data_IF_851149740602
#
_entry.id   IF_851149740602
#
_cell.length_a   1.000
_cell.length_b   1.000
_cell.length_c   1.000
_cell.angle_alpha   90.00
_cell.angle_beta   90.00
_cell.angle_gamma   90.00
#
_symmetry.space_group_name_H-M   'P 1'
#
loop_
_entity.id
_entity.type
_entity.pdbx_description
1 polymer ?
#
# COMPACT_ATOMS: atom_id res chain seq x y z
N UNK A 1 50.96 3.65 1.54
CA UNK A 1 49.91 2.27 1.70
C UNK A 1 48.63 2.95 1.84
N UNK A 2 47.76 2.07 0.87
CA UNK A 2 46.66 2.21 1.48
C UNK A 2 45.56 1.98 2.05
N UNK A 3 44.82 2.99 2.66
CA UNK A 3 43.59 2.32 3.86
C UNK A 3 42.17 2.58 3.27
N UNK A 4 41.30 1.49 3.07
CA UNK A 4 40.14 1.03 3.59
C UNK A 4 39.48 0.63 4.05
N UNK A 5 37.86 1.15 3.96
CA UNK A 5 37.25 0.61 5.01
C UNK A 5 36.14 -0.66 3.98
N UNK A 6 35.41 -1.54 4.51
CA UNK A 6 34.60 -2.72 3.70
C UNK A 6 33.77 -2.89 4.71
N UNK A 7 32.69 -3.04 3.88
CA UNK A 7 31.29 -3.80 4.78
C UNK A 7 31.51 -4.79 5.03
N UNK A 8 31.13 -5.88 5.69
CA UNK A 8 31.24 -7.26 5.84
C UNK A 8 29.44 -7.50 6.17
N UNK A 9 28.71 -8.97 5.68
CA UNK A 9 27.42 -9.04 6.02
C UNK A 9 27.12 -10.26 5.71
N UNK A 10 26.61 -10.89 6.66
CA UNK A 10 25.84 -12.39 6.69
C UNK A 10 24.39 -12.72 5.89
N UNK A 11 24.64 -13.04 5.06
CA UNK A 11 23.03 -12.96 4.49
C UNK A 11 22.22 -14.03 4.42
N UNK A 12 22.73 -15.33 4.84
CA UNK A 12 22.19 -16.82 5.60
C UNK A 12 23.65 -17.27 6.24
N UNK A 13 23.12 -17.87 6.93
CA UNK A 13 24.00 -19.53 7.65
C UNK A 13 23.15 -20.60 7.05
N UNK A 14 23.86 -21.38 6.08
CA UNK A 14 24.02 -22.65 5.16
C UNK A 14 24.30 -24.11 6.28
N UNK A 15 24.13 -24.77 6.34
CA UNK A 15 24.63 -26.19 7.40
C UNK A 15 25.75 -25.71 8.39
N UNK A 16 25.16 -24.74 9.01
CA UNK A 16 25.68 -24.22 10.19
C UNK A 16 26.88 -22.78 9.88
N UNK A 17 27.50 -22.89 9.34
CA UNK A 17 28.18 -22.23 8.48
C UNK A 17 27.77 -20.68 8.13
N UNK A 18 28.22 -19.06 8.34
CA UNK A 18 27.37 -17.99 8.09
C UNK A 18 28.42 -17.81 6.81
N UNK A 19 27.50 -17.21 5.62
CA UNK A 19 27.65 -16.83 4.30
C UNK A 19 28.16 -15.48 4.56
N UNK A 20 29.07 -15.32 4.23
CA UNK A 20 29.46 -13.56 4.35
C UNK A 20 29.98 -13.15 2.97
N UNK A 21 29.43 -11.75 3.14
CA UNK A 21 29.97 -11.13 1.68
C UNK A 21 30.66 -9.72 2.16
N UNK A 22 31.16 -9.75 0.65
CA UNK A 22 31.89 -8.42 0.81
C UNK A 22 31.20 -7.29 0.11
N UNK A 23 30.49 -6.21 0.83
CA UNK A 23 29.37 -5.65 -0.11
C UNK A 23 29.75 -4.28 -0.60
N UNK A 24 30.60 -3.45 -0.22
CA UNK A 24 31.47 -2.26 -0.31
C UNK A 24 32.74 -1.90 0.13
N UNK A 25 33.55 -1.34 -0.32
CA UNK A 25 34.89 -1.02 -0.26
C UNK A 25 34.87 0.63 -0.75
N UNK A 26 35.39 1.21 -0.03
CA UNK A 26 35.90 2.57 0.05
C UNK A 26 37.05 2.99 0.96
N UNK A 27 37.75 4.55 -0.12
CA UNK A 27 39.24 4.62 0.67
C UNK A 27 38.69 5.12 2.29
N UNK A 28 39.39 5.04 2.76
CA UNK A 28 39.53 5.38 4.71
C UNK A 28 39.58 6.96 4.63
N UNK A 29 38.25 7.86 5.55
CA UNK A 29 38.50 9.13 5.12
C UNK A 29 37.71 9.71 3.75
N UNK A 30 37.21 9.13 2.76
CA UNK A 30 36.37 9.69 2.02
C UNK A 30 35.13 9.00 1.92
N UNK A 31 34.06 9.74 1.13
CA UNK A 31 32.76 10.10 1.50
C UNK A 31 32.13 8.67 0.09
N UNK A 32 32.88 9.38 -0.96
CA UNK A 32 32.59 7.90 -1.99
C UNK A 32 32.78 6.55 -1.73
N UNK A 33 31.75 5.65 -1.88
CA UNK A 33 32.23 4.22 -1.46
C UNK A 33 31.26 3.62 -2.89
N UNK A 34 31.90 2.41 -3.37
CA UNK A 34 31.74 1.64 -4.24
C UNK A 34 31.53 0.19 -3.58
N UNK A 35 30.91 -0.40 -4.68
CA UNK A 35 29.76 -1.75 -4.46
C UNK A 35 30.55 -3.07 -5.49
N UNK A 36 30.65 -4.19 -4.82
CA UNK A 36 31.04 -4.95 -5.43
C UNK A 36 29.54 -5.36 -6.39
N UNK A 37 29.75 -6.05 -7.63
CA UNK A 37 28.63 -6.67 -8.19
C UNK A 37 28.21 -8.14 -7.22
N UNK A 38 26.65 -8.15 -7.57
CA UNK A 38 26.13 -9.44 -6.46
C UNK A 38 26.84 -10.31 -6.66
N UNK A 39 27.32 -10.45 -8.35
CA UNK A 39 28.29 -12.07 -8.32
C UNK A 39 29.97 -12.17 -7.71
N UNK A 40 30.26 -10.81 -7.46
CA UNK A 40 31.75 -11.03 -6.77
C UNK A 40 31.36 -10.32 -5.60
N UNK A 41 30.67 -10.50 -4.61
CA UNK A 41 30.62 -10.23 -3.16
C UNK A 41 30.48 -11.47 -2.38
N UNK A 42 30.54 -12.39 -2.61
CA UNK A 42 31.26 -13.51 -2.04
C UNK A 42 32.20 -13.89 -1.42
N UNK A 43 32.77 -14.01 -0.32
CA UNK A 43 34.12 -13.54 1.13
C UNK A 43 34.96 -15.04 0.29
N UNK A 44 34.32 -15.68 -0.57
CA UNK A 44 35.49 -16.79 -0.64
C UNK A 44 36.37 -16.09 -2.29
N UNK A 45 35.79 -15.36 -2.65
CA UNK A 45 36.14 -14.40 -3.90
C UNK A 45 37.78 -13.61 -3.47
N UNK A 46 37.02 -13.18 -1.76
CA UNK A 46 37.64 -12.24 -1.55
C UNK A 46 39.44 -12.71 -0.89
N UNK A 47 39.66 -13.40 -1.01
CA UNK A 47 40.69 -14.81 -0.49
C UNK A 47 41.89 -13.95 0.30
N UNK A 48 42.29 -12.77 -0.57
CA UNK A 48 43.35 -11.87 0.13
C UNK A 48 43.56 -10.95 0.47
N UNK A 49 41.92 -10.46 0.59
CA UNK A 49 41.31 -9.21 1.70
C UNK A 49 41.05 -9.80 2.54
N UNK A 50 40.72 -11.19 3.25
CA UNK A 50 39.98 -11.79 4.50
C UNK A 50 41.33 -12.16 5.55
N UNK A 51 42.50 -12.49 4.39
CA UNK A 51 43.91 -12.81 4.93
C UNK A 51 44.44 -11.36 5.76
N UNK A 52 43.90 -10.55 5.64
CA UNK A 52 44.28 -9.29 6.29
C UNK A 52 44.13 -9.40 7.62
N UNK A 53 44.63 -9.25 9.07
CA UNK A 53 44.31 -9.45 10.30
C UNK A 53 43.20 -9.02 11.07
N UNK A 54 42.81 -6.87 11.07
CA UNK A 54 41.39 -7.11 10.87
C UNK A 54 40.04 -7.11 10.21
N UNK A 55 40.03 -7.60 8.83
CA UNK A 55 39.29 -8.23 8.27
C UNK A 55 38.82 -9.24 8.83
N UNK A 56 39.83 -10.26 9.09
CA UNK A 56 39.43 -12.22 9.21
C UNK A 56 38.62 -11.50 10.72
N UNK A 57 39.71 -11.34 12.04
CA UNK A 57 38.57 -10.86 12.95
C UNK A 57 37.52 -10.00 12.84
N UNK A 58 36.81 -9.28 12.00
CA UNK A 58 35.49 -8.42 11.89
C UNK A 58 34.89 -9.94 11.38
N UNK A 59 35.47 -11.01 10.44
CA UNK A 59 34.56 -12.04 10.14
C UNK A 59 34.23 -12.69 11.00
N UNK A 60 34.93 -13.60 12.01
CA UNK A 60 35.15 -14.23 13.47
C UNK A 60 33.89 -13.92 14.11
N UNK A 61 33.22 -12.53 14.15
CA UNK A 61 32.23 -12.01 14.82
C UNK A 61 30.97 -11.79 14.14
N UNK A 62 31.23 -12.39 12.91
CA UNK A 62 29.95 -12.60 12.04
C UNK A 62 29.50 -13.93 12.20
N UNK A 63 28.24 -14.39 12.89
CA UNK A 63 28.07 -15.56 13.00
C UNK A 63 26.53 -16.07 12.12
N UNK A 64 25.58 -14.87 12.36
CA UNK A 64 24.46 -15.03 12.70
C UNK A 64 23.84 -14.33 11.57
N UNK A 65 22.66 -15.04 10.68
CA UNK A 65 22.07 -14.08 9.77
C UNK A 65 21.75 -12.74 9.67
N UNK A 66 22.34 -11.50 9.17
CA UNK A 66 21.76 -10.21 9.10
C UNK A 66 22.69 -9.40 9.97
N UNK A 67 23.69 -10.04 10.57
CA UNK A 67 25.54 -9.67 10.84
C UNK A 67 25.83 -8.73 9.91
N UNK A 68 26.28 -7.66 10.52
CA UNK A 68 27.02 -6.98 9.54
C UNK A 68 28.02 -5.79 10.43
N UNK A 69 29.23 -5.84 9.73
CA UNK A 69 30.87 -5.12 10.30
C UNK A 69 30.82 -4.16 9.14
N UNK A 70 31.56 -3.20 9.86
CA UNK A 70 32.44 -1.85 8.92
C UNK A 70 33.76 -2.03 9.29
N UNK A 71 35.01 -2.41 8.59
CA UNK A 71 35.88 -2.45 9.19
C UNK A 71 37.13 -1.78 8.62
N UNK A 72 37.89 -0.78 9.01
CA UNK A 72 39.09 -0.12 8.31
C UNK A 72 40.52 -1.32 8.30
N UNK A 73 40.88 -1.20 7.17
CA UNK A 73 41.87 -2.22 6.56
C UNK A 73 43.06 -1.48 6.20
N UNK A 74 43.98 -1.98 6.08
CA UNK A 74 45.42 -1.36 5.36
C UNK A 74 45.80 -2.55 3.98
N UNK A 75 45.59 -2.29 2.74
CA UNK A 75 46.13 -3.05 2.23
C UNK A 75 47.76 -3.35 1.69
N UNK A 76 47.99 -4.62 1.55
CA UNK A 76 49.41 -4.80 1.24
C UNK A 76 49.77 -4.29 0.09
N UNK A 77 50.91 -3.93 -0.54
CA UNK A 77 51.33 -3.75 -1.66
C UNK A 77 51.12 -4.58 -2.75
N UNK A 78 51.20 -5.77 -2.05
CA UNK A 78 50.94 -6.89 -3.10
C UNK A 78 49.60 -7.33 -3.57
N UNK A 79 48.69 -6.52 -2.84
CA UNK A 79 47.15 -7.04 -2.84
C UNK A 79 46.58 -5.27 -4.26
N UNK A 80 47.14 -4.31 -3.41
CA UNK A 80 47.11 -3.31 -4.01
C UNK A 80 46.03 -3.06 -6.04
N UNK A 81 47.14 -3.77 -6.26
CA UNK A 81 46.49 -3.91 -8.10
C UNK A 81 45.59 -5.04 -8.14
N UNK A 82 44.89 -5.51 -7.18
CA UNK A 82 43.67 -6.51 -7.15
C UNK A 82 42.29 -5.54 -6.83
N UNK A 83 42.57 -4.62 -6.16
CA UNK A 83 41.44 -3.21 -5.97
C UNK A 83 41.36 -1.95 -6.40
N UNK A 84 42.23 -1.75 -6.94
CA UNK A 84 42.54 -0.23 -8.06
C UNK A 84 43.61 -1.13 -9.45
N UNK A 85 43.00 0.05 -10.42
CA UNK A 85 43.48 0.27 -11.68
C UNK A 85 45.01 0.79 -11.53
N UNK A 86 45.77 1.51 -12.51
CA UNK A 86 46.55 2.22 -12.58
C UNK A 86 46.41 4.11 -12.29
N UNK A 87 44.84 3.98 -12.58
CA UNK A 87 44.09 5.51 -12.67
C UNK A 87 43.83 5.61 -11.13
N UNK A 88 43.94 4.93 -10.15
CA UNK A 88 43.36 5.36 -8.94
C UNK A 88 42.40 4.44 -8.66
N UNK A 89 41.08 3.80 -9.42
CA UNK A 89 39.71 3.66 -9.48
C UNK A 89 39.52 2.37 -8.60
N UNK A 90 38.70 1.99 -8.07
CA UNK A 90 38.21 0.45 -7.54
C UNK A 90 37.94 -0.37 -9.28
N UNK A 91 38.92 -1.49 -9.23
CA UNK A 91 38.18 -2.62 -9.83
C UNK A 91 38.30 -3.39 -9.10
N UNK A 92 37.98 -4.19 -9.97
CA UNK A 92 37.85 -6.19 -8.85
C UNK A 92 37.37 -7.13 -10.17
N UNK A 93 38.42 -8.00 -10.52
CA UNK A 93 38.48 -8.73 -11.26
C UNK A 93 38.02 -8.19 -12.91
N UNK A 94 38.89 -7.02 -13.10
CA UNK A 94 38.92 -6.13 -13.83
C UNK A 94 37.92 -5.86 -14.67
N UNK A 95 36.48 -5.37 -13.57
CA UNK A 95 34.77 -4.85 -13.48
C UNK A 95 35.48 -3.50 -13.10
N UNK A 96 35.17 -2.66 -13.63
CA UNK A 96 34.74 -1.20 -12.88
C UNK A 96 34.10 -1.16 -11.33
N UNK A 97 34.25 -0.69 -10.41
CA UNK A 97 33.24 -0.79 -9.45
C UNK A 97 32.27 0.28 -9.75
N UNK A 98 30.81 0.49 -9.46
CA UNK A 98 29.96 1.55 -9.36
C UNK A 98 30.06 2.21 -7.86
N UNK A 99 29.69 3.86 -8.12
CA UNK A 99 29.86 4.55 -6.88
C UNK A 99 28.44 4.20 -6.34
N UNK A 100 28.85 4.04 -4.80
CA UNK A 100 27.29 4.03 -3.93
C UNK A 100 27.53 4.80 -2.82
N UNK A 101 26.25 5.81 -2.46
CA UNK A 101 26.56 6.93 -1.78
C UNK A 101 25.95 6.08 -0.44
N UNK A 102 27.21 5.82 0.69
CA UNK A 102 27.26 5.99 1.93
C UNK A 102 26.91 7.13 2.95
N UNK A 103 25.95 7.22 3.12
CA UNK A 103 25.59 8.15 3.98
C UNK A 103 25.46 7.12 5.59
N UNK A 104 26.00 7.63 6.75
CA UNK A 104 26.30 6.60 7.38
C UNK A 104 25.03 6.10 8.20
N UNK A 105 24.90 4.52 7.78
CA UNK A 105 24.45 3.31 8.91
C UNK A 105 23.14 3.81 9.45
N UNK A 106 22.27 3.66 9.12
CA UNK A 106 21.05 2.42 9.90
C UNK A 106 19.72 1.94 8.90
N UNK A 107 20.32 1.83 7.62
CA UNK A 107 19.24 2.06 6.64
C UNK A 107 19.08 0.93 5.34
N UNK A 108 19.66 -0.20 5.70
CA UNK A 108 19.46 -1.00 4.42
C UNK A 108 17.91 -1.73 3.91
N UNK A 109 17.23 -1.21 5.59
CA UNK A 109 15.94 -1.51 5.72
C UNK A 109 15.25 -0.19 5.09
N UNK A 110 15.73 0.89 4.68
CA UNK A 110 15.45 2.00 4.51
C UNK A 110 15.86 2.98 3.27
N UNK A 111 16.07 2.47 2.16
CA UNK A 111 15.82 2.80 0.92
C UNK A 111 14.67 2.65 -0.17
N UNK A 112 14.19 1.84 0.84
CA UNK A 112 12.29 1.51 0.52
C UNK A 112 12.00 2.77 1.83
N UNK A 113 12.09 2.59 2.95
CA UNK A 113 11.92 2.97 4.10
C UNK A 113 12.32 4.33 4.10
N UNK A 114 12.61 5.23 3.62
CA UNK A 114 13.22 6.79 3.69
C UNK A 114 11.77 7.06 2.59
N UNK A 115 12.23 6.82 0.75
CA UNK A 115 11.05 6.98 -0.16
C UNK A 115 9.45 5.94 1.07
N UNK A 116 9.13 4.99 1.22
CA UNK A 116 8.29 4.80 2.36
C UNK A 116 8.01 5.51 3.68
N UNK A 117 9.06 5.82 4.10
CA UNK A 117 8.60 7.29 5.04
C UNK A 117 7.91 8.21 4.90
N UNK A 118 8.63 8.73 3.74
CA UNK A 118 7.95 10.05 3.02
C UNK A 118 6.74 9.41 2.54
N UNK A 119 6.33 8.62 1.86
CA UNK A 119 5.47 7.54 1.16
C UNK A 119 4.05 7.65 1.99
N UNK A 120 5.11 6.58 3.27
CA UNK A 120 4.03 6.13 4.24
C UNK A 120 3.02 7.65 5.17
N UNK A 121 4.20 8.60 5.19
CA UNK A 121 3.93 9.60 6.21
C UNK A 121 3.05 10.68 5.43
N UNK A 122 2.99 10.33 3.61
CA UNK A 122 1.93 11.24 2.82
C UNK A 122 0.78 10.16 2.49
N UNK A 123 0.65 8.77 2.20
CA UNK A 123 -0.25 8.31 2.18
C UNK A 123 -1.25 8.37 3.60
N UNK A 124 -0.79 8.17 5.20
CA UNK A 124 -1.50 9.11 5.87
C UNK A 124 -2.41 9.98 5.59
N UNK A 125 -1.91 10.79 4.94
CA UNK A 125 -2.69 12.11 4.59
C UNK A 125 -3.48 11.87 3.44
N UNK A 126 -3.28 11.00 2.63
CA UNK A 126 -4.31 10.46 1.28
C UNK A 126 -5.08 10.38 1.76
N UNK A 127 -6.99 11.09 1.03
CA UNK A 127 -7.78 11.00 1.35
C UNK A 127 -8.60 9.98 0.26
N UNK A 128 -8.18 8.67 0.03
CA UNK A 128 -8.86 7.69 -0.82
C UNK A 128 -8.97 6.37 -0.24
N UNK A 129 -10.05 5.71 -0.73
CA UNK A 129 -10.10 3.96 -0.54
C UNK A 129 -9.16 3.51 -0.78
N UNK A 130 -9.37 2.40 -1.12
CA UNK A 130 -8.07 1.06 -1.41
C UNK A 130 -9.21 0.79 -3.12
N UNK A 131 -8.40 0.39 -3.95
CA UNK A 131 -9.07 -0.32 -5.15
C UNK A 131 -9.43 -1.84 -4.97
N UNK A 132 -10.66 -2.05 -5.37
CA UNK A 132 -10.68 -3.53 -5.09
C UNK A 132 -11.15 -4.14 -6.45
N UNK A 133 -11.33 -2.87 -7.32
CA UNK A 133 -12.24 -3.48 -8.33
C UNK A 133 -13.92 -2.84 -8.48
N UNK A 134 -14.01 -2.78 -7.90
CA UNK A 134 -16.02 -1.98 -7.49
C UNK A 134 -16.21 -0.71 -7.67
N UNK A 135 -15.01 -0.23 -7.42
CA UNK A 135 -15.19 1.49 -7.95
C UNK A 135 -14.82 1.46 -9.43
N UNK A 136 -15.53 2.52 -9.72
CA UNK A 136 -14.89 3.24 -11.10
C UNK A 136 -13.66 3.74 -11.45
N UNK A 137 -12.79 2.84 -11.84
CA UNK A 137 -11.04 3.17 -12.24
C UNK A 137 -10.88 4.29 -12.65
N UNK A 138 -12.08 5.05 -13.65
CA UNK A 138 -11.30 6.49 -14.51
C UNK A 138 -11.83 7.68 -12.92
N UNK A 139 -13.06 7.38 -12.35
CA UNK A 139 -12.69 8.01 -11.31
C UNK A 139 -11.87 7.98 -10.50
N UNK A 140 -11.44 7.13 -9.53
CA UNK A 140 -11.01 6.22 -9.00
C UNK A 140 -9.41 6.81 -9.28
N UNK A 141 -8.79 6.20 -10.64
CA UNK A 141 -7.70 6.75 -10.51
C UNK A 141 -7.29 8.40 -10.75
N UNK A 142 -8.58 9.34 -11.11
CA UNK A 142 -8.98 10.66 -10.94
C UNK A 142 -8.54 11.25 -9.60
N UNK A 143 -8.99 10.70 -8.73
CA UNK A 143 -9.17 10.95 -7.65
C UNK A 143 -7.51 10.72 -6.71
N UNK A 144 -7.33 9.63 -7.28
CA UNK A 144 -5.59 9.35 -7.01
C UNK A 144 -4.31 10.41 -6.96
N UNK A 145 -4.82 11.00 -8.60
CA UNK A 145 -3.80 11.66 -9.08
C UNK A 145 -3.71 13.02 -8.49
N UNK A 146 -5.09 13.42 -7.98
CA UNK A 146 -5.22 14.59 -7.49
C UNK A 146 -4.68 14.84 -5.97
N UNK A 147 -4.98 13.88 -5.75
CA UNK A 147 -4.32 13.76 -4.32
C UNK A 147 -2.73 13.66 -4.22
N UNK A 148 -2.72 13.23 -5.47
CA UNK A 148 -0.93 13.07 -5.31
C UNK A 148 -0.24 14.55 -5.40
N UNK A 149 -0.90 15.09 -6.73
CA UNK A 149 -0.98 16.50 -6.76
C UNK A 149 -0.50 16.99 -5.36
N UNK A 150 -2.42 17.10 -4.82
CA UNK A 150 -2.44 17.71 -3.30
C UNK A 150 -0.70 17.60 -2.26
N UNK A 151 -0.67 16.42 -2.22
CA UNK A 151 0.74 16.04 -1.50
C UNK A 151 1.77 15.84 -2.24
N UNK A 152 2.16 16.89 -3.14
CA UNK A 152 3.34 17.06 -3.95
C UNK A 152 4.51 16.23 -4.26
N UNK A 153 3.51 15.20 -4.68
CA UNK A 153 4.00 13.70 -5.44
C UNK A 153 4.16 13.76 -6.90
N UNK A 154 5.54 14.82 -7.17
CA UNK A 154 6.19 14.82 -8.72
C UNK A 154 6.70 14.20 -9.48
N UNK A 155 7.16 13.01 -8.63
CA UNK A 155 7.95 11.85 -9.19
C UNK A 155 7.22 10.66 -9.61
N UNK A 156 7.33 10.64 -10.76
CA UNK A 156 6.19 9.13 -11.62
C UNK A 156 6.83 7.96 -10.92
N UNK A 157 8.04 7.79 -10.22
CA UNK A 157 8.62 6.49 -9.38
C UNK A 157 7.99 6.66 -8.16
N UNK A 158 7.88 7.49 -7.93
CA UNK A 158 6.80 7.93 -6.22
C UNK A 158 5.11 7.72 -6.39
N UNK A 159 4.71 7.90 -7.49
CA UNK A 159 3.22 7.66 -7.95
C UNK A 159 3.11 6.12 -8.08
N UNK A 160 3.82 5.29 -9.09
CA UNK A 160 3.90 4.29 -9.36
C UNK A 160 4.00 3.27 -7.96
N UNK A 161 5.02 3.78 -6.52
CA UNK A 161 5.04 2.72 -5.41
C UNK A 161 3.87 3.15 -4.73
N UNK A 162 3.36 4.42 -4.47
CA UNK A 162 1.94 4.34 -3.49
C UNK A 162 0.58 4.23 -4.63
N UNK A 163 0.88 4.08 -5.61
CA UNK A 163 -0.55 3.27 -6.10
C UNK A 163 -0.48 1.68 -5.78
N UNK A 164 0.49 0.75 -5.54
CA UNK A 164 0.80 -0.30 -4.80
C UNK A 164 -0.23 -0.28 -3.38
N UNK A 165 0.12 0.65 -2.59
CA UNK A 165 -0.44 0.25 -0.80
C UNK A 165 -1.64 1.32 -1.22
N UNK A 166 -2.56 1.33 -2.35
CA UNK A 166 -3.91 1.21 -2.44
C UNK A 166 -5.07 0.83 -3.73
N UNK A 167 -4.08 -0.58 -3.79
CA UNK A 167 -4.63 -1.67 -4.12
C UNK A 167 -4.59 -2.73 -3.67
N UNK A 168 -6.10 -3.46 -4.01
CA UNK A 168 -6.54 -4.82 -2.97
C UNK A 168 -6.19 -5.65 -3.95
N UNK A 169 -6.55 -7.25 -3.70
CA UNK A 169 -6.88 -8.65 -4.56
C UNK A 169 -6.46 -8.62 -6.21
N UNK A 170 -7.45 -8.27 -7.31
CA UNK A 170 -6.51 -8.90 -8.32
C UNK A 170 -5.89 -7.65 -8.89
N UNK A 171 -5.95 -6.50 -8.17
CA UNK A 171 -5.42 -5.34 -8.78
C UNK A 171 -3.74 -5.20 -8.19
N UNK A 172 -3.84 -5.79 -7.31
CA UNK A 172 -2.12 -6.42 -6.87
C UNK A 172 -1.35 -7.18 -7.57
N UNK A 173 -2.02 -8.25 -8.22
CA UNK A 173 -1.32 -9.02 -9.02
C UNK A 173 -1.61 -8.14 -10.78
N UNK A 174 -1.85 -7.86 -10.74
CA UNK A 174 -2.34 -6.76 -12.25
C UNK A 174 -0.85 -5.46 -11.54
N UNK A 175 -0.52 -5.36 -11.00
CA UNK A 175 0.45 -4.13 -10.12
C UNK A 175 1.36 -4.81 -10.46
N UNK A 176 1.74 -6.30 -10.20
CA UNK A 176 3.04 -7.35 -10.03
C UNK A 176 3.57 -7.55 -11.61
N UNK A 177 2.45 -7.91 -12.16
CA UNK A 177 2.41 -8.05 -13.63
C UNK A 177 3.20 -6.75 -14.36
N UNK A 178 2.38 -5.40 -14.43
CA UNK A 178 2.95 -4.51 -15.14
C UNK A 178 4.11 -3.72 -14.83
N UNK A 179 5.02 -3.92 -13.36
CA UNK A 179 5.67 -4.04 -13.22
C UNK A 179 6.79 -4.73 -13.73
N UNK A 180 6.61 -6.14 -14.27
CA UNK A 180 7.64 -6.91 -15.06
C UNK A 180 7.38 -6.29 -16.38
N UNK A 181 6.41 -5.54 -16.91
CA UNK A 181 6.49 -5.43 -18.33
C UNK A 181 6.96 -3.99 -18.57
N UNK A 182 6.76 -2.89 -17.67
CA UNK A 182 7.16 -1.71 -17.49
C UNK A 182 8.26 -0.97 -16.94
N UNK A 183 8.79 -2.10 -16.12
CA UNK A 183 9.82 -1.93 -15.43
C UNK A 183 9.29 -0.25 -14.39
N UNK A 184 10.04 -0.08 -13.02
CA UNK A 184 9.43 1.03 -11.70
C UNK A 184 10.31 2.25 -12.43
N UNK A 185 10.90 2.37 -13.62
CA UNK A 185 11.69 3.83 -13.94
C UNK A 185 10.21 3.88 -15.40
N UNK A 186 9.25 3.35 -15.60
CA UNK A 186 7.96 3.83 -16.48
C UNK A 186 7.34 5.22 -16.10
N UNK A 187 7.20 5.61 -17.16
CA UNK A 187 6.29 6.81 -16.78
C UNK A 187 4.99 6.63 -16.43
N UNK A 188 4.52 7.65 -15.74
CA UNK A 188 2.85 7.39 -14.96
C UNK A 188 2.15 7.42 -15.89
N UNK A 189 2.19 8.32 -17.12
CA UNK A 189 1.41 8.11 -17.82
C UNK A 189 0.99 6.34 -18.86
N UNK A 190 1.91 5.79 -18.94
CA UNK A 190 1.88 4.67 -19.65
C UNK A 190 0.89 3.74 -18.40
N UNK A 191 1.47 3.70 -16.80
CA UNK A 191 0.55 3.13 -16.58
C UNK A 191 -0.89 3.76 -15.78
N UNK A 192 -1.01 4.77 -15.87
CA UNK A 192 -2.34 4.96 -15.47
C UNK A 192 -3.19 4.90 -16.92
N UNK A 193 -2.57 5.01 -18.30
CA UNK A 193 -3.23 4.73 -19.24
C UNK A 193 -3.34 2.74 -19.32
N UNK A 194 -2.52 1.96 -18.98
CA UNK A 194 -2.74 0.69 -18.92
C UNK A 194 -3.76 -0.30 -17.46
N UNK A 195 -3.96 1.08 -16.41
CA UNK A 195 -4.52 0.54 -15.74
C UNK A 195 -5.70 0.74 -16.09
N UNK A 196 -6.12 2.14 -16.73
CA UNK A 196 -7.80 2.28 -17.38
C UNK A 196 -7.98 1.15 -18.18
N UNK A 197 -7.05 0.66 -19.16
CA UNK A 197 -7.46 -0.48 -20.52
C UNK A 197 -8.12 -1.61 -19.83
N UNK A 198 -7.02 -2.19 -18.33
CA UNK A 198 -7.54 -3.11 -17.84
C UNK A 198 -8.94 -3.16 -16.60
N UNK A 199 -9.15 -1.54 -16.53
CA UNK A 199 -10.20 -2.04 -15.44
C UNK A 199 -11.29 -0.39 -15.50
N UNK A 200 -10.69 0.35 -16.50
CA UNK A 200 -12.02 1.41 -16.71
C UNK A 200 -13.24 0.58 -17.91
N UNK A 201 -12.61 -0.88 -18.33
CA UNK A 201 -14.40 -1.32 -18.77
C UNK A 201 -15.53 -0.44 -18.14
N UNK A 202 -16.03 -0.34 -18.68
CA UNK A 202 -17.72 -0.08 -17.59
C UNK A 202 -18.20 -1.57 -17.42
N UNK A 203 -18.15 -1.67 -16.23
CA UNK A 203 -18.24 -3.60 -15.58
C UNK A 203 -19.95 -3.16 -15.35
N UNK A 204 -20.37 -3.78 -16.84
CA UNK A 204 -22.44 -3.94 -17.28
C UNK A 204 -22.49 -4.46 -15.93
N UNK A 205 -21.94 -5.29 -15.09
CA UNK A 205 -22.14 -5.88 -13.73
C UNK A 205 -22.52 -4.94 -12.37
N UNK A 206 -20.99 -4.24 -12.49
CA UNK A 206 -21.48 -2.79 -11.44
C UNK A 206 -22.24 -2.23 -11.75
N UNK A 207 -22.84 -1.44 -12.87
CA UNK A 207 -23.86 -0.69 -13.43
C UNK A 207 -25.45 -1.60 -12.99
N UNK A 208 -25.68 -2.71 -13.59
CA UNK A 208 -26.76 -3.41 -13.30
C UNK A 208 -26.88 -3.88 -11.57
N UNK A 209 -25.73 -4.02 -10.40
CA UNK A 209 -25.78 -4.22 -9.18
C UNK A 209 -26.54 -2.51 -8.72
N UNK A 210 -25.77 -1.26 -9.60
CA UNK A 210 -25.79 0.16 -8.79
C UNK A 210 -27.12 0.30 -8.75
N UNK A 211 -28.07 -0.43 -10.17
CA UNK A 211 -29.39 -0.13 -10.33
C UNK A 211 -30.41 -1.30 -9.95
N UNK A 212 -30.05 -2.36 -9.77
CA UNK A 212 -30.96 -3.53 -8.89
C UNK A 212 -30.30 -3.41 -7.40
N UNK A 213 -29.63 -2.77 -6.41
CA UNK A 213 -29.38 -2.35 -5.70
C UNK A 213 -30.65 -1.95 -5.02
N UNK A 214 -31.08 -3.09 -3.38
CA UNK A 214 -32.32 -2.72 -3.44
C UNK A 214 -32.27 -3.34 -1.66
N UNK A 215 -32.90 -2.52 -0.81
CA UNK A 215 -33.51 -2.68 0.25
C UNK A 215 -33.83 -4.45 0.96
N UNK A 216 -32.79 -4.98 1.61
CA UNK A 216 -33.22 -6.27 2.36
C UNK A 216 -33.47 -6.28 3.52
N UNK A 217 -32.63 -5.35 4.41
CA UNK A 217 -32.68 -5.38 5.55
C UNK A 217 -31.50 -4.06 6.42
N UNK A 218 -32.37 -3.96 7.57
CA UNK A 218 -31.09 -2.60 8.45
C UNK A 218 -31.95 -1.44 8.15
N UNK A 219 -31.02 -0.17 8.00
CA UNK A 219 -31.37 1.12 8.33
C UNK A 219 -31.70 2.13 6.69
N UNK A 220 -33.01 1.94 6.40
CA UNK A 220 -33.46 2.75 5.16
C UNK A 220 -32.25 3.42 4.98
N UNK A 221 -31.79 4.52 5.71
CA UNK A 221 -30.86 5.87 5.48
C UNK A 221 -29.91 5.32 5.24
N UNK A 222 -29.17 4.17 5.81
CA UNK A 222 -28.12 3.69 5.36
C UNK A 222 -28.19 2.94 3.91
N UNK A 223 -28.85 2.22 3.42
CA UNK A 223 -29.63 1.99 2.04
C UNK A 223 -29.25 2.90 1.36
N UNK A 224 -30.54 4.28 1.74
CA UNK A 224 -30.21 5.12 0.70
C UNK A 224 -29.20 5.57 0.41
N UNK A 225 -28.33 6.05 1.17
CA UNK A 225 -26.44 6.62 1.05
C UNK A 225 -25.83 5.98 0.52
N UNK A 226 -26.17 4.60 0.47
CA UNK A 226 -25.16 3.42 -0.25
C UNK A 226 -25.99 3.31 -1.69
N UNK A 227 -26.71 3.42 -2.27
CA UNK A 227 -27.22 3.45 -2.95
C UNK A 227 -27.44 4.77 -4.04
N UNK A 228 -27.13 5.90 -3.39
CA UNK A 228 -26.83 7.14 -4.06
C UNK A 228 -25.47 6.79 -4.57
N UNK A 229 -24.64 6.69 -3.72
CA UNK A 229 -23.04 6.38 -3.87
C UNK A 229 -23.16 5.48 -5.02
N UNK A 230 -23.20 4.31 -5.17
CA UNK A 230 -23.38 3.61 -6.46
C UNK A 230 -24.02 3.71 -7.50
N UNK A 231 -25.02 4.75 -7.82
CA UNK A 231 -25.61 5.42 -8.53
C UNK A 231 -24.79 6.56 -9.25
N UNK A 232 -24.06 7.14 -8.45
CA UNK A 232 -23.38 8.37 -8.58
C UNK A 232 -21.79 7.91 -9.12
N UNK A 233 -21.37 6.74 -8.35
CA UNK A 233 -20.13 5.92 -9.15
C UNK A 233 -20.33 5.54 -10.76
N UNK A 234 -21.45 5.14 -10.95
CA UNK A 234 -22.02 4.79 -12.07
C UNK A 234 -22.23 5.82 -13.14
N UNK A 235 -22.46 6.64 -12.76
CA UNK A 235 -23.25 8.16 -13.26
C UNK A 235 -22.55 9.44 -12.69
N UNK A 236 -21.81 9.61 -12.68
CA UNK A 236 -21.62 11.26 -11.89
C UNK A 236 -22.95 12.49 -12.41
N UNK A 237 -22.88 12.26 -13.51
CA UNK A 237 -23.63 13.37 -14.64
C UNK A 237 -25.33 12.87 -14.25
N UNK A 238 -25.84 12.06 -13.49
CA UNK A 238 -26.72 11.38 -13.79
C UNK A 238 -27.51 12.63 -12.47
N UNK A 239 -29.26 12.80 -13.06
CA UNK A 239 -30.09 13.98 -12.55
C UNK A 239 -30.69 13.73 -11.00
N UNK A 240 -30.80 14.28 -10.66
CA UNK A 240 -31.13 14.26 -9.02
C UNK A 240 -32.53 13.43 -9.06
N UNK A 241 -33.37 13.80 -10.27
CA UNK A 241 -34.84 13.22 -9.98
C UNK A 241 -34.56 11.71 -10.51
N UNK A 242 -33.89 11.30 -11.67
CA UNK A 242 -33.44 9.95 -11.87
C UNK A 242 -32.77 9.04 -10.49
N UNK A 243 -31.61 9.50 -9.83
CA UNK A 243 -31.28 9.62 -8.19
C UNK A 243 -32.37 9.12 -7.15
N UNK A 244 -33.28 9.78 -7.00
CA UNK A 244 -34.48 9.67 -6.25
C UNK A 244 -35.17 8.70 -6.46
N UNK A 245 -35.62 8.41 -8.04
CA UNK A 245 -36.59 7.29 -8.50
C UNK A 245 -35.81 6.23 -8.51
N UNK A 246 -34.51 6.15 -8.67
CA UNK A 246 -33.66 5.17 -8.67
C UNK A 246 -34.07 4.23 -7.54
N UNK A 247 -33.58 5.06 -6.46
CA UNK A 247 -33.58 4.74 -4.70
C UNK A 247 -34.96 4.75 -4.46
N UNK A 248 -35.85 5.30 -4.91
CA UNK A 248 -37.45 4.50 -3.94
C UNK A 248 -37.57 3.36 -4.69
N UNK A 249 -37.42 2.99 -5.76
CA UNK A 249 -37.33 1.77 -6.67
C UNK A 249 -37.24 0.40 -6.20
N UNK A 250 -36.19 0.59 -5.37
CA UNK A 250 -35.67 -0.22 -4.37
C UNK A 250 -36.18 -0.20 -3.36
N UNK A 251 -36.80 0.04 -2.51
CA UNK A 251 -37.49 -0.12 -1.41
C UNK A 251 -38.49 -0.91 -1.02
N UNK A 252 -38.86 -1.21 -0.24
CA UNK A 252 -40.21 -2.31 -0.01
C UNK A 252 -41.10 -1.25 0.14
N UNK A 253 -42.55 -1.79 -1.01
CA UNK A 253 -43.84 -1.61 -1.22
C UNK A 253 -44.33 -0.89 0.20
N UNK A 254 -44.06 -1.09 1.67
CA UNK A 254 -44.76 -0.49 2.57
C UNK A 254 -43.96 0.34 2.90
N UNK A 255 -42.57 1.40 2.03
CA UNK A 255 -42.01 2.19 2.83
C UNK A 255 -42.49 3.31 1.37
N UNK A 256 -42.62 2.15 -0.05
CA UNK A 256 -42.81 3.97 -0.65
C UNK A 256 -44.09 4.35 -1.44
N UNK A 257 -44.78 3.26 -0.56
CA UNK A 257 -46.26 3.91 -0.61
C UNK A 257 -46.80 5.03 0.27
N UNK A 258 -46.06 5.20 1.46
CA UNK A 258 -46.12 5.85 1.85
C UNK A 258 -45.33 7.46 1.68
N UNK A 259 -44.65 7.32 0.74
CA UNK A 259 -44.18 8.46 -0.09
C UNK A 259 -45.02 9.22 -0.68
N UNK A 260 -45.35 10.71 -0.32
CA UNK A 260 -45.82 11.81 -1.55
C UNK A 260 -44.49 11.96 -2.67
N UNK A 261 -44.90 11.43 -3.64
CA UNK A 261 -44.08 11.96 -4.85
C UNK A 261 -43.59 13.35 -4.54
N UNK A 262 -44.60 14.27 -4.46
CA UNK A 262 -44.30 15.60 -4.45
C UNK A 262 -43.63 15.88 -3.43
N UNK A 263 -43.28 15.65 -2.29
CA UNK A 263 -42.56 15.98 -1.19
C UNK A 263 -41.25 15.83 -1.23
N UNK A 264 -40.59 14.34 -2.12
CA UNK A 264 -39.31 14.16 -2.55
C UNK A 264 -38.76 15.16 -3.26
N UNK A 265 -38.79 15.97 -3.36
CA UNK A 265 -37.92 17.02 -4.30
C UNK A 265 -36.28 17.23 -4.15
N UNK A 266 -35.95 16.65 -3.30
CA UNK A 266 -34.28 16.39 -3.54
C UNK A 266 -33.74 15.23 -2.75
N UNK A 267 -32.58 15.02 -2.80
CA UNK A 267 -32.04 13.42 -1.92
C UNK A 267 -31.94 13.77 -0.60
N UNK A 268 -31.58 15.22 -0.15
CA UNK A 268 -31.61 15.79 1.46
C UNK A 268 -32.75 15.03 1.71
N UNK A 269 -33.66 15.82 1.70
CA UNK A 269 -35.34 15.68 1.72
C UNK A 269 -35.59 14.06 1.88
N UNK A 270 -35.23 13.05 1.43
CA UNK A 270 -35.61 11.70 1.01
C UNK A 270 -34.70 11.11 1.79
N UNK A 271 -33.80 11.32 2.11
CA UNK A 271 -32.63 10.71 3.30
C UNK A 271 -33.47 11.27 4.97
N UNK A 272 -34.10 12.52 4.84
CA UNK A 272 -34.23 12.81 6.65
C UNK A 272 -35.73 12.23 6.25
N UNK A 273 -36.69 11.89 5.36
CA UNK A 273 -37.78 11.29 5.36
C UNK A 273 -37.22 9.57 6.03
N UNK A 274 -36.65 9.23 4.80
CA UNK A 274 -35.92 7.71 5.79
C UNK A 274 -35.28 7.55 6.72
N UNK A 275 -34.70 8.51 7.35
CA UNK A 275 -33.98 8.14 8.84
C UNK A 275 -35.31 8.68 9.85
N UNK A 276 -36.41 9.63 9.66
CA UNK A 276 -37.67 9.86 10.68
C UNK A 276 -38.35 8.17 10.82
N UNK A 277 -38.25 7.60 9.40
CA UNK A 277 -39.28 5.92 9.50
C UNK A 277 -38.16 5.30 10.14
N UNK A 278 -36.66 5.21 10.05
CA UNK A 278 -35.57 4.73 10.91
C UNK A 278 -36.24 4.37 12.29
N UNK A 279 -36.57 5.81 12.95
CA UNK A 279 -36.44 6.05 14.36
C UNK A 279 -37.89 5.62 14.60
N UNK A 280 -38.62 5.77 14.02
CA UNK A 280 -40.35 5.34 14.01
C UNK A 280 -40.12 3.86 14.43
N UNK A 281 -39.03 3.06 13.64
CA UNK A 281 -39.24 1.37 14.21
C UNK A 281 -38.67 0.88 15.00
N UNK A 282 -37.61 1.67 15.51
CA UNK A 282 -36.49 1.25 16.74
C UNK A 282 -37.26 1.67 17.77
N UNK A 283 -38.32 2.68 17.49
CA UNK A 283 -39.04 3.62 18.69
C UNK A 283 -40.03 2.09 19.35
N UNK A 284 -40.40 1.68 18.28
CA UNK A 284 -41.47 0.73 18.09
C UNK A 284 -41.11 -0.66 18.30
N UNK A 285 -40.14 -1.00 17.90
CA UNK A 285 -39.62 -2.24 18.48
C UNK A 285 -38.73 -2.11 19.89
N UNK A 286 -38.12 -0.94 20.66
CA UNK A 286 -37.99 -0.32 21.79
C UNK A 286 -39.56 -0.98 22.95
N UNK A 287 -40.58 -0.34 22.37
CA UNK A 287 -42.10 -0.67 23.04
C UNK A 287 -42.00 -1.63 23.12
N UNK A 288 -42.24 -2.53 22.25
CA UNK A 288 -42.67 -3.92 22.11
C UNK A 288 -41.64 -4.74 22.97
N UNK A 289 -40.31 -4.74 23.06
CA UNK A 289 -39.29 -5.21 23.87
C UNK A 289 -39.79 -4.83 25.67
N UNK A 290 -40.67 -3.61 26.15
CA UNK A 290 -40.56 -3.45 27.38
C UNK A 290 -41.80 -3.77 27.77
N UNK A 291 -42.78 -4.12 26.83
CA UNK A 291 -44.32 -4.60 26.53
C UNK A 291 -44.09 -5.97 27.14
N UNK A 292 -43.10 -6.73 26.91
CA UNK A 292 -42.93 -8.44 26.60
C UNK A 292 -42.48 -8.84 28.04
N UNK A 293 -41.37 -7.98 28.34
CA UNK A 293 -40.36 -7.88 29.57
C UNK A 293 -41.41 -7.28 31.19
N UNK A 294 -42.32 -6.21 30.90
CA UNK A 294 -43.62 -5.82 31.88
C UNK A 294 -44.71 -7.07 31.83
N UNK A 295 -44.79 -7.87 31.02
CA UNK A 295 -45.84 -8.80 30.44
C UNK A 295 -45.20 -9.98 31.50
N UNK A 296 -43.81 -10.15 31.13
CA UNK A 296 -43.52 -11.27 31.91
C UNK A 296 -43.30 -11.23 33.29
N UNK A 297 -43.15 -9.88 33.72
CA UNK A 297 -42.87 -9.46 35.18
C UNK A 297 -44.09 -9.28 35.95
N UNK A 298 -45.48 -9.68 35.30
CA UNK A 298 -46.57 -9.11 35.99
C UNK A 298 -46.97 -11.02 36.23
N UNK A 299 -46.60 -12.04 35.35
CA UNK A 299 -47.05 -13.43 35.17
C UNK A 299 -46.40 -13.80 36.11
N UNK A 300 -44.79 -13.43 36.78
CA UNK A 300 -44.09 -14.16 37.83
C UNK A 300 -44.75 -13.58 39.06
N UNK A 301 -44.98 -12.63 39.33
CA UNK A 301 -45.65 -12.22 40.27
C UNK A 301 -47.20 -12.81 40.85
N UNK A 302 -47.68 -13.29 39.66
CA UNK A 302 -49.06 -14.33 40.31
C UNK A 302 -48.64 -15.49 40.56
N UNK A 303 -47.65 -16.09 40.10
CA UNK A 303 -47.33 -17.33 40.35
C UNK A 303 -46.21 -17.47 41.89
N UNK A 304 -46.10 -16.51 42.32
CA UNK A 304 -45.47 -16.49 44.00
C UNK A 304 -46.69 -15.76 44.99
N UNK A 305 -48.22 -15.71 44.41
CA UNK A 305 -48.80 -15.28 45.30
C UNK A 305 -50.49 -15.94 45.37
N UNK A 306 -50.36 -17.59 45.41
CA UNK A 306 -50.83 -18.73 45.19
C UNK A 306 -50.27 -19.71 46.55
#
# INVERSE_FOLDING_TARGET
MVRIEISLTCDSVKKGAPQIKVKTIKRFGENKVYMFSNQHQNAEEHKSLLNIPSVRRAVEVISNRGDYRDVVATLPEDIVGLYFDEEENFVFQDYLLAECNKTATTNENKTMKSEELDIFSKVKHFVLDKYNGSQNAEEWINIFEKECDRLRVDLDVSKIQILRLFLEENAVEWYKATLSKFSINGTWNQWSQHFLDTYAGKNWSQVFYAFNYRYISGSLLDYALKKERLLLETDAKMTENTRINLIVCGLPSYVYNKFNIKEVSSSVKLMNILGTYNNISKKNQSNLRMKLSSFQEKNLVQFVRN
#
